data_IF_015937570116
#
_entry.id   IF_015937570116
#
_cell.length_a   1.000
_cell.length_b   1.000
_cell.length_c   1.000
_cell.angle_alpha   90.00
_cell.angle_beta   90.00
_cell.angle_gamma   90.00
#
_symmetry.space_group_name_H-M   'P 1'
#
loop_
_entity.id
_entity.type
_entity.pdbx_description
1 polymer ?
#
# COMPACT_ATOMS: atom_id res chain seq x y z
N UNK A 1 87.74 29.25 -12.87
CA UNK A 1 86.44 30.38 -12.60
C UNK A 1 85.35 29.82 -13.25
N UNK A 2 83.78 29.55 -12.46
CA UNK A 2 82.40 29.11 -13.06
C UNK A 2 82.29 27.52 -13.63
N UNK A 3 82.72 26.53 -12.61
CA UNK A 3 81.47 25.59 -13.04
C UNK A 3 79.74 25.28 -13.56
N UNK A 4 79.55 25.30 -14.25
CA UNK A 4 78.19 24.92 -14.77
C UNK A 4 77.26 24.29 -13.89
N UNK A 5 76.68 24.40 -13.21
CA UNK A 5 75.61 23.74 -12.63
C UNK A 5 74.11 23.90 -13.27
N UNK A 6 73.57 22.62 -13.63
CA UNK A 6 72.74 22.58 -14.44
C UNK A 6 71.49 22.24 -13.86
N UNK A 7 70.59 23.19 -13.32
CA UNK A 7 69.34 22.83 -12.76
C UNK A 7 68.56 21.98 -13.49
N UNK A 8 68.50 20.53 -12.72
CA UNK A 8 67.35 19.81 -13.04
C UNK A 8 65.56 20.51 -12.59
N UNK A 9 64.46 20.70 -13.31
CA UNK A 9 63.43 20.73 -12.88
C UNK A 9 63.01 19.25 -11.86
N UNK A 10 62.85 19.89 -10.92
CA UNK A 10 61.85 18.57 -9.52
C UNK A 10 60.56 18.38 -10.19
N UNK A 11 60.31 17.56 -10.87
CA UNK A 11 58.90 17.14 -11.64
C UNK A 11 57.82 16.53 -9.67
N UNK A 12 57.39 17.26 -9.09
CA UNK A 12 56.85 17.47 -8.25
C UNK A 12 55.71 16.64 -8.69
N UNK A 13 55.71 15.51 -8.79
CA UNK A 13 54.22 14.27 -9.17
C UNK A 13 53.22 14.77 -7.33
N UNK A 14 52.48 15.23 -7.94
CA UNK A 14 51.36 15.44 -6.83
C UNK A 14 50.57 14.25 -6.88
N UNK A 15 50.30 13.34 -5.80
CA UNK A 15 49.20 12.57 -5.78
C UNK A 15 47.92 13.35 -5.56
N UNK A 16 47.42 12.71 -7.03
CA UNK A 16 45.77 12.44 -7.28
C UNK A 16 45.02 11.43 -6.60
N UNK A 17 44.93 12.50 -5.39
CA UNK A 17 43.45 11.98 -4.52
C UNK A 17 42.44 11.69 -5.43
N UNK A 18 42.44 10.65 -6.05
CA UNK A 18 41.44 9.52 -6.07
C UNK A 18 39.80 9.40 -4.67
N UNK A 19 39.14 10.89 -5.15
CA UNK A 19 37.91 10.94 -4.37
C UNK A 19 36.99 10.18 -4.94
N UNK A 20 37.45 8.82 -4.33
CA UNK A 20 36.28 7.71 -4.24
C UNK A 20 35.35 7.98 -4.24
N UNK A 21 34.49 8.04 -4.77
CA UNK A 21 32.84 8.23 -4.12
C UNK A 21 31.98 7.02 -2.93
N UNK A 22 32.69 7.57 -2.24
CA UNK A 22 32.06 6.54 -1.20
C UNK A 22 30.34 6.65 -1.21
N UNK A 23 29.61 5.38 -2.01
CA UNK A 23 28.61 4.93 -1.56
C UNK A 23 28.46 4.73 -0.49
N UNK A 24 27.67 5.63 0.65
CA UNK A 24 27.32 5.40 1.71
C UNK A 24 26.60 3.89 1.80
N UNK A 25 27.45 3.25 2.56
CA UNK A 25 26.55 1.72 2.22
C UNK A 25 24.82 2.00 3.17
N UNK A 26 24.03 1.68 2.17
CA UNK A 26 22.34 1.60 2.66
C UNK A 26 22.60 0.73 3.61
N UNK A 27 22.31 1.49 4.54
CA UNK A 27 21.79 0.63 6.29
C UNK A 27 21.17 -0.57 6.01
N UNK A 28 22.19 -1.53 5.98
CA UNK A 28 21.73 -2.66 6.36
C UNK A 28 20.48 -2.39 7.35
N UNK A 29 19.27 -2.76 7.01
CA UNK A 29 18.01 -3.14 8.25
C UNK A 29 19.20 -3.72 9.21
N UNK A 30 19.30 -3.51 10.67
CA UNK A 30 19.97 -4.61 11.02
C UNK A 30 19.26 -5.94 11.61
N UNK A 31 20.57 -7.27 11.43
CA UNK A 31 20.24 -8.41 11.92
C UNK A 31 19.73 -8.28 12.61
N UNK A 32 17.66 -8.21 12.72
CA UNK A 32 16.77 -8.97 13.88
C UNK A 32 16.62 -10.51 13.02
N UNK A 33 17.56 -11.32 14.09
CA UNK A 33 16.96 -12.60 14.39
C UNK A 33 15.23 -12.70 13.91
N UNK A 34 14.52 -13.63 13.29
CA UNK A 34 13.17 -13.41 13.26
C UNK A 34 12.96 -14.25 14.12
N UNK A 35 11.82 -13.53 15.45
CA UNK A 35 11.64 -14.37 16.58
C UNK A 35 10.85 -15.38 15.45
N UNK A 36 11.14 -17.01 15.83
CA UNK A 36 10.46 -18.38 15.56
C UNK A 36 8.80 -17.34 15.96
N UNK A 37 7.76 -17.96 15.07
CA UNK A 37 6.44 -17.63 15.62
C UNK A 37 5.62 -18.46 16.89
N UNK A 38 4.85 -18.23 18.13
CA UNK A 38 4.39 -19.03 18.65
C UNK A 38 2.87 -19.33 18.32
N UNK A 39 2.85 -20.33 18.55
CA UNK A 39 1.50 -20.86 18.03
C UNK A 39 0.58 -21.68 19.83
N UNK A 40 -0.75 -20.67 19.75
CA UNK A 40 -1.38 -21.55 21.11
C UNK A 40 -3.21 -21.61 20.69
N UNK A 41 -3.41 -22.61 21.37
CA UNK A 41 -5.04 -22.81 21.04
C UNK A 41 -5.75 -21.22 21.24
N UNK A 42 -6.96 -21.13 20.98
CA UNK A 42 -7.40 -19.65 20.42
C UNK A 42 -9.11 -20.22 21.05
N UNK A 43 -10.29 -19.85 21.55
CA UNK A 43 -11.06 -19.62 22.09
C UNK A 43 -11.79 -18.46 22.08
N UNK A 44 -12.90 -17.69 21.48
CA UNK A 44 -13.26 -16.71 21.53
C UNK A 44 -15.21 -16.39 20.70
N UNK A 45 -16.09 -15.99 21.50
CA UNK A 45 -17.35 -15.92 21.44
C UNK A 45 -18.17 -17.11 20.98
N UNK A 46 -17.22 -18.73 21.66
CA UNK A 46 -17.84 -19.91 20.54
C UNK A 46 -17.09 -20.19 19.69
N UNK A 47 -16.17 -19.74 19.22
CA UNK A 47 -15.31 -20.07 17.93
C UNK A 47 -14.02 -20.68 18.74
N UNK A 48 -13.51 -21.57 17.96
CA UNK A 48 -11.88 -22.29 18.46
C UNK A 48 -11.36 -22.16 16.94
N UNK A 49 -9.99 -22.29 17.42
CA UNK A 49 -8.68 -21.99 16.17
C UNK A 49 -7.49 -21.61 16.93
N UNK A 50 -6.88 -21.10 16.52
CA UNK A 50 -4.94 -20.52 16.66
C UNK A 50 -4.75 -19.13 16.93
N UNK A 51 -4.44 -18.91 17.71
CA UNK A 51 -3.50 -17.79 17.86
C UNK A 51 -2.04 -17.90 17.46
N UNK A 52 -1.68 -16.79 17.06
CA UNK A 52 0.23 -17.02 16.29
C UNK A 52 0.76 -15.81 16.52
N UNK A 53 1.62 -15.44 17.26
CA UNK A 53 2.49 -14.90 17.29
C UNK A 53 3.25 -14.18 16.41
N UNK A 54 3.32 -13.59 15.87
CA UNK A 54 4.95 -13.32 15.02
C UNK A 54 5.92 -11.83 16.01
N UNK A 55 7.01 -11.48 14.93
CA UNK A 55 7.54 -10.23 15.43
C UNK A 55 6.48 -8.87 15.07
N UNK A 56 5.60 -9.00 14.31
CA UNK A 56 4.51 -7.86 13.88
C UNK A 56 3.29 -7.64 13.67
N UNK A 57 3.10 -9.53 13.86
CA UNK A 57 1.30 -9.39 13.79
C UNK A 57 1.10 -10.82 14.83
N UNK A 58 -0.29 -10.37 15.55
CA UNK A 58 -1.12 -11.37 16.39
C UNK A 58 -2.09 -12.18 15.14
N UNK A 59 -1.55 -13.06 15.26
CA UNK A 59 -2.80 -13.49 14.18
C UNK A 59 -3.63 -15.13 14.72
N UNK A 60 -5.23 -14.15 14.63
CA UNK A 60 -6.30 -15.44 15.22
C UNK A 60 -6.84 -15.88 13.86
N UNK A 61 -6.96 -17.17 13.96
CA UNK A 61 -7.32 -18.13 12.91
C UNK A 61 -8.34 -19.31 12.92
N UNK A 62 -9.19 -19.28 12.73
CA UNK A 62 -10.08 -20.57 12.63
C UNK A 62 -10.27 -21.41 11.17
N UNK A 63 -9.09 -21.53 10.70
CA UNK A 63 -8.67 -21.46 9.68
C UNK A 63 -9.16 -23.65 9.25
N UNK A 64 -9.73 -24.38 8.56
CA UNK A 64 -9.80 -25.99 8.46
C UNK A 64 -8.29 -26.02 7.48
N UNK A 65 -7.75 -25.35 6.68
CA UNK A 65 -6.89 -25.41 5.51
C UNK A 65 -5.58 -25.44 6.70
N UNK A 66 -5.05 -26.32 6.63
CA UNK A 66 -3.64 -26.43 7.89
C UNK A 66 -2.62 -26.04 6.50
N UNK A 67 -2.18 -25.94 5.71
CA UNK A 67 -1.07 -25.48 4.77
C UNK A 67 -1.31 -24.26 4.69
N UNK A 68 -2.66 -23.47 4.78
CA UNK A 68 -2.65 -21.99 4.60
C UNK A 68 -2.33 -21.50 6.15
N UNK A 69 -3.15 -22.26 7.37
CA UNK A 69 -2.66 -21.88 8.82
C UNK A 69 -1.03 -21.74 8.89
N UNK A 70 -0.19 -22.55 8.09
CA UNK A 70 1.49 -22.96 8.35
C UNK A 70 1.92 -21.90 7.65
N UNK A 71 1.31 -21.65 6.21
CA UNK A 71 2.17 -20.52 5.59
C UNK A 71 1.88 -18.81 5.97
N UNK A 72 0.27 -18.74 6.41
CA UNK A 72 0.25 -17.16 7.11
C UNK A 72 0.98 -16.38 7.96
N UNK A 73 1.68 -17.01 8.96
CA UNK A 73 2.70 -16.17 9.87
C UNK A 73 3.89 -15.83 8.98
N UNK A 74 4.58 -16.27 7.81
CA UNK A 74 5.63 -16.04 7.23
C UNK A 74 4.88 -14.98 5.52
N UNK A 75 3.47 -15.26 5.28
CA UNK A 75 3.46 -14.29 4.57
C UNK A 75 2.88 -12.69 4.58
N UNK A 76 2.41 -12.90 6.21
CA UNK A 76 2.12 -11.37 6.66
C UNK A 76 3.51 -10.90 7.38
N UNK A 77 4.34 -11.10 7.59
CA UNK A 77 5.71 -10.72 7.77
C UNK A 77 6.64 -9.95 6.34
N UNK A 78 6.46 -11.33 5.46
CA UNK A 78 6.96 -10.12 4.32
C UNK A 78 5.77 -9.56 3.43
N UNK A 79 4.82 -9.64 3.81
CA UNK A 79 3.72 -8.04 3.08
C UNK A 79 4.31 -7.15 4.40
N UNK A 80 4.32 -7.26 5.30
CA UNK A 80 4.88 -6.33 6.45
C UNK A 80 6.35 -5.24 5.52
N UNK A 81 7.02 -6.07 5.70
CA UNK A 81 8.52 -6.14 4.64
C UNK A 81 8.25 -5.06 3.98
N UNK A 82 7.42 -5.43 2.83
CA UNK A 82 6.73 -5.03 1.66
C UNK A 82 5.91 -3.36 1.69
N UNK A 83 5.42 -3.76 2.80
CA UNK A 83 4.62 -1.83 3.34
C UNK A 83 5.79 -1.33 3.96
N UNK A 84 7.11 -1.59 4.52
CA UNK A 84 7.72 -0.70 4.92
C UNK A 84 8.50 -0.43 3.64
N UNK A 85 8.93 -1.31 2.80
CA UNK A 85 10.15 -0.69 1.63
C UNK A 85 8.72 -0.03 0.49
N UNK A 86 7.56 0.30 0.70
CA UNK A 86 6.83 1.17 0.11
C UNK A 86 6.51 2.45 0.55
N UNK A 87 6.39 2.33 1.84
CA UNK A 87 6.24 3.87 3.12
C UNK A 87 7.12 3.49 4.01
N UNK A 88 7.81 3.73 4.25
CA UNK A 88 8.62 3.51 5.74
C UNK A 88 8.40 4.47 6.16
N UNK A 89 8.28 3.65 7.92
CA UNK A 89 7.68 4.42 8.95
C UNK A 89 8.48 5.98 9.36
N UNK A 90 7.34 6.58 9.37
CA UNK A 90 8.21 8.32 10.47
C UNK A 90 9.52 8.76 10.89
N UNK A 91 10.15 9.35 10.19
CA UNK A 91 11.41 9.02 10.84
C UNK A 91 10.93 9.85 12.56
N UNK A 92 10.00 10.67 13.05
CA UNK A 92 9.29 10.46 14.77
C UNK A 92 8.95 9.10 15.43
N UNK A 93 8.75 7.95 14.76
CA UNK A 93 8.77 6.67 15.36
C UNK A 93 9.71 6.22 16.36
N UNK A 94 11.00 6.81 15.61
CA UNK A 94 12.14 5.64 16.79
C UNK A 94 12.22 4.60 16.70
N UNK A 95 12.98 4.40 17.23
CA UNK A 95 12.87 3.02 17.88
C UNK A 95 12.22 2.46 19.10
N UNK A 96 10.88 3.33 19.34
CA UNK A 96 10.02 3.11 20.52
C UNK A 96 9.33 2.91 20.56
N UNK A 97 8.68 2.73 18.46
CA UNK A 97 7.37 2.45 18.13
C UNK A 97 6.56 0.92 18.89
N UNK A 98 5.75 1.79 19.44
CA UNK A 98 4.91 0.47 20.42
C UNK A 98 5.34 -1.03 20.22
N UNK A 99 5.64 -2.14 20.87
CA UNK A 99 5.59 -3.36 20.43
C UNK A 99 4.61 -4.22 20.14
N UNK A 100 3.31 -3.56 20.08
CA UNK A 100 1.85 -3.98 19.83
C UNK A 100 2.00 -4.04 18.55
N UNK A 101 1.64 -5.61 18.05
CA UNK A 101 1.36 -6.22 17.17
C UNK A 101 0.33 -5.74 16.25
N UNK A 102 0.03 -5.84 14.93
CA UNK A 102 -1.18 -6.04 14.07
C UNK A 102 -1.92 -6.94 14.30
N UNK A 103 -3.06 -6.99 15.18
CA UNK A 103 -3.82 -8.42 14.88
C UNK A 103 -4.69 -8.06 14.41
N UNK A 104 -4.67 -9.75 13.52
CA UNK A 104 -5.23 -9.79 12.21
C UNK A 104 -6.26 -11.33 12.31
N UNK A 105 -7.26 -11.48 11.96
CA UNK A 105 -7.94 -11.86 12.39
C UNK A 105 -8.79 -12.53 10.92
N UNK A 106 -8.31 -14.10 11.06
CA UNK A 106 -8.90 -15.03 9.33
C UNK A 106 -9.70 -16.01 9.60
N UNK A 107 -10.99 -15.75 9.68
CA UNK A 107 -11.89 -16.64 9.86
C UNK A 107 -12.28 -17.84 8.73
N UNK A 108 -12.54 -19.15 9.16
CA UNK A 108 -12.59 -20.52 8.07
C UNK A 108 -13.74 -20.40 7.61
N UNK A 109 -14.77 -19.63 7.73
CA UNK A 109 -16.28 -19.67 7.23
C UNK A 109 -16.75 -18.07 7.38
N UNK A 110 -17.07 -17.54 6.46
CA UNK A 110 -18.13 -16.11 6.74
C UNK A 110 -19.45 -15.91 7.68
N UNK A 111 -19.66 -17.37 7.80
CA UNK A 111 -20.41 -17.91 8.94
C UNK A 111 -19.83 -17.06 10.29
N UNK A 112 -18.58 -17.72 10.56
CA UNK A 112 -17.80 -17.23 11.96
C UNK A 112 -17.52 -15.83 11.75
N UNK A 113 -16.99 -15.27 11.27
CA UNK A 113 -16.95 -13.58 10.77
C UNK A 113 -18.11 -12.94 10.93
N UNK A 114 -19.05 -13.11 10.23
CA UNK A 114 -20.43 -12.47 10.90
C UNK A 114 -20.67 -13.24 12.27
N UNK A 115 -20.83 -13.94 12.83
CA UNK A 115 -21.18 -14.36 14.44
C UNK A 115 -20.29 -13.47 15.01
N UNK A 116 -19.01 -13.47 15.18
CA UNK A 116 -17.77 -12.98 15.81
C UNK A 116 -18.47 -11.48 16.00
N UNK A 117 -18.60 -10.95 14.71
CA UNK A 117 -19.03 -9.45 14.88
C UNK A 117 -20.00 -8.87 14.93
N UNK A 118 -21.13 -9.49 15.02
CA UNK A 118 -22.62 -9.64 15.92
C UNK A 118 -22.14 -9.65 16.98
N UNK A 119 -21.41 -10.34 17.73
CA UNK A 119 -21.31 -10.77 19.02
C UNK A 119 -20.05 -9.42 19.85
N UNK A 120 -19.32 -8.78 18.93
CA UNK A 120 -18.33 -8.01 19.85
C UNK A 120 -18.18 -6.52 18.78
N UNK A 121 -19.06 -6.30 17.43
CA UNK A 121 -19.43 -5.26 16.69
C UNK A 121 -20.26 -5.01 16.38
N UNK A 122 -21.94 -5.06 16.61
CA UNK A 122 -22.99 -5.54 16.43
C UNK A 122 -23.34 -4.10 15.08
N UNK A 123 -22.71 -2.93 15.04
CA UNK A 123 -22.85 -1.73 14.28
C UNK A 123 -21.98 -2.27 13.22
N UNK A 124 -21.18 -2.88 13.21
CA UNK A 124 -20.07 -3.41 12.07
C UNK A 124 -20.90 -4.12 10.75
N UNK A 125 -21.65 -4.82 11.31
CA UNK A 125 -22.53 -6.07 10.37
C UNK A 125 -23.21 -4.77 9.92
N UNK A 126 -23.76 -4.17 9.98
CA UNK A 126 -24.73 -3.05 9.28
C UNK A 126 -23.73 -1.91 8.15
N UNK A 127 -22.56 -2.17 8.69
CA UNK A 127 -21.61 -1.44 7.55
C UNK A 127 -20.67 -2.43 6.13
N UNK A 128 -20.72 -3.35 6.92
CA UNK A 128 -19.98 -4.73 6.35
C UNK A 128 -20.46 -5.84 5.94
N UNK A 129 -21.75 -5.91 6.21
CA UNK A 129 -22.22 -7.16 5.95
C UNK A 129 -22.54 -7.53 4.15
N UNK A 130 -21.91 -6.50 3.61
CA UNK A 130 -22.17 -6.38 2.13
C UNK A 130 -21.47 -7.13 1.39
N UNK A 131 -19.54 -7.43 2.48
CA UNK A 131 -18.53 -7.28 1.77
C UNK A 131 -18.92 -9.48 1.63
N UNK A 132 -18.88 -9.37 0.16
CA UNK A 132 -19.13 -10.89 0.22
C UNK A 132 -17.59 -11.95 -0.44
N UNK A 133 -16.61 -11.11 -0.30
CA UNK A 133 -15.29 -11.45 -0.28
C UNK A 133 -14.43 -10.61 0.11
N UNK A 134 -13.75 -10.66 1.12
CA UNK A 134 -12.74 -9.73 1.60
C UNK A 134 -12.66 -9.98 3.32
N UNK A 135 -12.62 -8.78 3.42
CA UNK A 135 -12.46 -8.53 4.75
C UNK A 135 -12.47 -7.16 4.99
N UNK A 136 -11.84 -6.18 6.39
CA UNK A 136 -12.12 -5.09 6.75
C UNK A 136 -10.71 -4.61 7.18
N UNK A 137 -10.26 -3.66 7.83
CA UNK A 137 -9.83 -2.70 8.89
C UNK A 137 -9.93 -1.89 9.71
N UNK A 138 -10.10 -1.99 10.97
CA UNK A 138 -10.00 -1.44 11.67
C UNK A 138 -9.13 -0.73 12.91
N UNK A 139 -8.38 0.13 12.46
CA UNK A 139 -7.22 1.10 13.57
C UNK A 139 -6.63 0.15 13.06
N UNK A 140 -5.42 -0.77 13.95
CA UNK A 140 -4.52 -2.17 13.84
C UNK A 140 -4.91 -3.48 13.45
N UNK A 141 -6.43 -3.44 13.45
CA UNK A 141 -7.31 -4.70 13.86
C UNK A 141 -7.94 -4.80 12.25
N UNK A 142 -7.88 -6.26 11.55
CA UNK A 142 -8.28 -6.74 10.30
C UNK A 142 -9.14 -8.18 10.87
N UNK A 143 -10.26 -7.82 9.94
CA UNK A 143 -11.42 -9.02 9.87
C UNK A 143 -11.44 -9.90 8.50
N UNK A 144 -10.99 -11.01 8.21
CA UNK A 144 -11.00 -11.45 7.35
C UNK A 144 -12.02 -12.89 7.12
N UNK A 145 -12.11 -13.41 6.20
CA UNK A 145 -12.56 -14.94 6.33
C UNK A 145 -12.21 -15.05 4.77
N UNK A 146 -12.19 -16.55 5.32
CA UNK A 146 -11.60 -17.63 4.15
C UNK A 146 -12.54 -17.78 2.53
N UNK A 147 -12.10 -17.77 1.65
CA UNK A 147 -12.56 -18.02 0.17
C UNK A 147 -11.86 -19.25 -0.24
N UNK A 148 -10.56 -18.60 -1.03
CA UNK A 148 -9.72 -19.83 -1.71
C UNK A 148 -8.40 -19.03 -0.85
N UNK A 149 -7.13 -19.99 -1.36
CA UNK A 149 -5.79 -19.50 -1.02
C UNK A 149 -5.89 -18.33 -1.71
N UNK A 150 -5.84 -18.05 -2.89
CA UNK A 150 -4.88 -16.85 -3.95
C UNK A 150 -5.78 -15.71 -2.84
N UNK A 151 -7.09 -15.58 -2.66
CA UNK A 151 -8.22 -14.66 -2.50
C UNK A 151 -7.91 -14.65 -0.94
N UNK A 152 -7.41 -15.09 -0.18
CA UNK A 152 -7.69 -14.99 1.23
C UNK A 152 -5.97 -14.23 1.55
N UNK A 153 -5.28 -14.76 0.63
CA UNK A 153 -3.69 -14.19 0.35
C UNK A 153 -3.79 -12.69 0.29
N UNK A 154 -4.43 -12.51 -0.95
CA UNK A 154 -4.47 -11.27 -1.47
C UNK A 154 -5.30 -10.39 -0.68
N UNK A 155 -6.36 -10.72 0.30
CA UNK A 155 -7.29 -9.42 1.09
C UNK A 155 -6.63 -9.40 2.73
N UNK A 156 -6.07 -10.70 3.13
CA UNK A 156 -5.27 -9.99 4.53
C UNK A 156 -3.79 -9.31 4.04
N UNK A 157 -3.18 -9.53 2.76
CA UNK A 157 -2.40 -8.47 2.26
C UNK A 157 -2.52 -6.96 2.10
N UNK A 158 -3.67 -6.80 1.64
CA UNK A 158 -4.77 -5.75 1.30
C UNK A 158 -4.72 -4.79 2.83
N UNK A 159 -5.50 -5.77 3.72
CA UNK A 159 -6.20 -5.45 4.94
C UNK A 159 -4.72 -4.86 5.72
N UNK A 160 -3.86 -5.68 5.77
CA UNK A 160 -1.98 -5.29 6.57
C UNK A 160 -1.51 -4.48 6.08
N UNK A 161 -1.81 -3.99 4.70
CA UNK A 161 -1.48 -2.45 4.46
C UNK A 161 -2.31 -1.77 5.31
N UNK A 162 -3.96 -1.49 5.50
CA UNK A 162 -4.42 -0.37 5.95
C UNK A 162 -4.35 -0.71 7.45
N UNK A 163 -3.75 -1.48 8.47
CA UNK A 163 -3.04 -1.53 9.55
C UNK A 163 -1.81 -0.75 9.73
N UNK A 164 -1.10 -1.30 9.34
CA UNK A 164 0.14 -0.46 8.63
C UNK A 164 -0.04 0.97 8.72
N UNK A 165 -0.61 1.51 7.94
CA UNK A 165 -1.12 2.82 7.26
C UNK A 165 -1.23 3.21 9.33
N UNK A 166 -2.72 2.41 9.92
CA UNK A 166 -3.00 3.41 10.97
C UNK A 166 -2.41 2.80 11.90
N UNK A 167 -1.16 2.52 11.60
CA UNK A 167 -0.60 2.55 13.26
C UNK A 167 0.60 3.58 13.01
N UNK A 168 0.97 3.42 11.72
CA UNK A 168 2.12 4.82 11.77
C UNK A 168 1.81 6.04 11.00
N UNK A 169 1.00 6.54 10.46
CA UNK A 169 0.04 7.72 9.87
C UNK A 169 -1.05 7.82 10.67
N UNK A 170 -1.30 8.73 11.47
CA UNK A 170 -2.44 9.29 12.29
C UNK A 170 -3.57 10.09 10.83
N UNK A 171 -3.05 10.59 10.26
CA UNK A 171 -3.13 10.98 9.21
C UNK A 171 -3.74 10.41 7.54
N UNK A 172 -4.76 10.07 7.56
CA UNK A 172 -5.73 9.29 6.51
C UNK A 172 -5.25 9.72 5.04
N UNK A 173 -4.26 9.09 4.74
CA UNK A 173 -4.16 9.03 2.90
C UNK A 173 -5.56 9.22 2.33
N UNK A 174 -5.17 10.17 1.21
CA UNK A 174 -6.58 9.71 0.39
C UNK A 174 -7.01 8.48 0.14
N UNK A 175 -8.40 8.01 -0.27
CA UNK A 175 -8.67 7.31 -0.94
C UNK A 175 -8.29 6.45 -1.89
N UNK A 176 -8.21 6.98 -3.19
CA UNK A 176 -7.61 6.71 -4.27
C UNK A 176 -6.17 6.25 -3.66
N UNK A 177 -5.31 6.51 -2.84
CA UNK A 177 -4.16 6.50 -2.72
C UNK A 177 -3.90 5.69 -1.93
N UNK A 178 -4.55 5.09 -0.87
CA UNK A 178 -4.38 4.46 0.19
C UNK A 178 -4.92 2.82 -0.54
N UNK A 179 -6.46 3.00 -1.34
CA UNK A 179 -6.62 1.74 -1.50
C UNK A 179 -5.86 1.30 -2.96
N UNK A 180 -5.13 2.12 -3.75
CA UNK A 180 -4.33 2.00 -4.94
C UNK A 180 -3.06 0.75 -4.02
N UNK A 181 -2.28 1.46 -3.51
CA UNK A 181 -1.16 0.51 -2.67
C UNK A 181 -1.69 -0.61 -2.36
N UNK A 182 -3.02 -0.54 -1.36
CA UNK A 182 -3.57 -1.48 -0.96
C UNK A 182 -3.58 -2.67 -2.31
N UNK A 183 -4.17 -2.28 -2.58
CA UNK A 183 -4.11 -3.28 -4.65
C UNK A 183 -2.96 -3.42 -4.78
N UNK A 184 -2.03 -2.92 -4.75
CA UNK A 184 -0.51 -2.82 -4.96
C UNK A 184 -0.39 -4.65 -3.90
N UNK A 185 -0.38 -4.33 -2.89
CA UNK A 185 -0.09 -6.34 -2.37
C UNK A 185 -0.89 -7.52 -2.56
N UNK A 186 -1.99 -7.23 -3.09
CA UNK A 186 -3.06 -8.37 -3.70
C UNK A 186 -2.30 -9.55 -4.41
N UNK A 187 -1.73 -8.83 -5.49
CA UNK A 187 -0.88 -9.54 -6.72
C UNK A 187 0.60 -10.70 -5.65
N UNK A 188 0.52 -11.15 -5.24
CA UNK A 188 2.05 -12.17 -5.07
C UNK A 188 1.75 -13.69 -6.12
N UNK A 189 3.49 -13.73 -6.46
CA UNK A 189 4.10 -14.96 -6.51
C UNK A 189 5.03 -15.73 -6.07
N UNK A 190 4.43 -16.87 -5.45
CA UNK A 190 5.21 -17.67 -4.42
C UNK A 190 6.59 -18.19 -5.72
N UNK A 191 7.73 -17.67 -5.25
CA UNK A 191 8.97 -18.09 -5.67
C UNK A 191 9.95 -18.85 -4.95
N UNK A 192 11.07 -19.65 -5.32
CA UNK A 192 11.46 -20.48 -4.80
C UNK A 192 11.84 -19.96 -3.32
N UNK A 193 11.94 -18.49 -3.04
CA UNK A 193 12.51 -17.88 -1.46
C UNK A 193 11.58 -17.28 -1.19
N UNK A 194 10.13 -17.62 -1.11
CA UNK A 194 9.12 -17.39 -0.62
C UNK A 194 8.04 -16.20 -1.48
N UNK A 195 7.27 -15.93 -1.58
CA UNK A 195 6.24 -14.92 -1.87
C UNK A 195 6.76 -13.65 -2.04
N UNK A 196 6.82 -13.18 -3.42
CA UNK A 196 7.30 -12.39 -4.06
C UNK A 196 5.80 -11.03 -4.39
N UNK A 197 5.80 -10.14 -3.65
CA UNK A 197 4.40 -8.99 -4.70
C UNK A 197 5.05 -8.48 -5.52
N UNK A 198 4.21 -8.07 -6.66
CA UNK A 198 3.67 -7.66 -7.94
C UNK A 198 3.15 -6.30 -8.08
N UNK A 199 3.68 -5.18 -7.68
CA UNK A 199 2.15 -4.35 -7.36
C UNK A 199 1.80 -3.58 -8.77
N UNK A 200 2.86 -4.04 -9.77
CA UNK A 200 2.53 -4.15 -10.98
C UNK A 200 1.59 -4.24 -12.15
N UNK A 201 1.28 -5.85 -11.47
CA UNK A 201 0.48 -7.08 -12.20
C UNK A 201 -0.69 -7.14 -10.80
N UNK A 202 -1.79 -6.72 -11.44
CA UNK A 202 -2.66 -6.95 -10.82
C UNK A 202 -3.94 -7.81 -11.95
N UNK A 203 -3.86 -9.39 -11.98
CA UNK A 203 -4.87 -10.13 -12.73
C UNK A 203 -6.19 -9.59 -12.42
N UNK A 204 -6.45 -9.64 -10.88
CA UNK A 204 -7.97 -9.35 -10.93
C UNK A 204 -8.61 -7.86 -11.42
N UNK A 205 -7.53 -7.08 -10.94
CA UNK A 205 -8.42 -5.59 -11.59
C UNK A 205 -7.85 -5.30 -12.75
N UNK A 206 -7.12 -5.99 -13.65
CA UNK A 206 -6.68 -5.93 -14.85
C UNK A 206 -8.46 -6.45 -15.40
N UNK A 207 -8.74 -7.52 -14.75
CA UNK A 207 -9.76 -8.23 -15.18
C UNK A 207 -11.27 -7.27 -15.07
N UNK A 208 -11.19 -6.54 -13.85
CA UNK A 208 -12.48 -4.93 -13.90
C UNK A 208 -12.06 -4.02 -14.67
N UNK A 209 -11.09 -4.15 -15.09
CA UNK A 209 -10.70 -2.45 -15.93
C UNK A 209 -11.13 -2.87 -17.47
N UNK A 210 -11.13 -3.80 -17.78
CA UNK A 210 -11.40 -4.48 -19.12
C UNK A 210 -12.82 -4.78 -18.90
N UNK A 211 -13.26 -5.02 -17.93
CA UNK A 211 -14.42 -5.34 -18.04
C UNK A 211 -15.52 -3.78 -18.25
N UNK A 212 -14.96 -2.89 -17.55
CA UNK A 212 -15.33 -1.32 -17.11
C UNK A 212 -15.12 -0.62 -18.80
N UNK A 213 -14.00 -0.99 -18.83
CA UNK A 213 -14.01 -0.16 -20.42
C UNK A 213 -14.48 -0.63 -21.86
N UNK A 214 -14.48 -2.34 -21.82
CA UNK A 214 -15.87 -2.20 -22.61
C UNK A 214 -17.02 -2.16 -22.73
N UNK A 215 -17.45 -2.07 -21.65
CA UNK A 215 -19.02 -1.50 -20.99
C UNK A 215 -18.84 -0.31 -20.88
N UNK A 216 -18.60 0.84 -20.87
CA UNK A 216 -18.02 2.50 -21.18
C UNK A 216 -18.38 2.65 -19.88
N UNK A 217 -17.98 1.84 -18.52
CA UNK A 217 -17.94 2.17 -17.50
C UNK A 217 -16.98 2.64 -16.04
N UNK A 218 -15.69 2.96 -17.14
CA UNK A 218 -15.08 3.63 -16.22
C UNK A 218 -15.72 4.79 -15.37
N UNK A 219 -14.97 4.85 -14.07
CA UNK A 219 -14.97 5.98 -13.46
C UNK A 219 -14.62 7.18 -13.73
N UNK A 220 -15.30 8.13 -13.98
CA UNK A 220 -14.26 9.79 -14.46
C UNK A 220 -13.23 10.27 -13.24
N UNK A 221 -11.82 10.67 -13.87
CA UNK A 221 -11.08 10.65 -12.74
C UNK A 221 -11.37 11.74 -11.93
N UNK A 222 -12.02 12.95 -12.24
CA UNK A 222 -12.61 13.98 -11.33
C UNK A 222 -13.42 13.26 -10.33
N UNK A 223 -14.03 12.21 -10.29
CA UNK A 223 -15.18 11.48 -9.51
C UNK A 223 -14.33 10.35 -8.54
N UNK A 224 -13.47 9.56 -9.04
CA UNK A 224 -12.61 8.80 -8.61
C UNK A 224 -11.64 9.39 -7.58
N UNK A 225 -10.63 10.36 -8.18
CA UNK A 225 -10.47 11.57 -7.03
C UNK A 225 -11.50 12.14 -5.71
N UNK A 226 -12.67 12.52 -6.05
CA UNK A 226 -13.50 13.11 -4.91
C UNK A 226 -14.37 11.80 -4.14
N UNK A 227 -14.18 10.80 -4.58
CA UNK A 227 -14.73 9.03 -3.47
C UNK A 227 -13.90 9.24 -2.26
N UNK A 228 -14.96 9.56 -1.44
CA UNK A 228 -14.52 8.51 -0.04
C UNK A 228 -14.73 7.09 -0.14
N UNK A 229 -13.97 5.82 0.29
CA UNK A 229 -14.15 4.82 0.57
C UNK A 229 -15.63 4.17 1.60
N UNK A 230 -16.24 5.29 2.24
CA UNK A 230 -17.52 5.15 3.10
C UNK A 230 -19.07 5.29 1.89
N UNK A 231 -18.35 6.24 1.28
CA UNK A 231 -19.89 6.51 -0.04
C UNK A 231 -19.70 5.66 -1.06
N UNK A 232 -18.71 4.46 -1.20
CA UNK A 232 -19.22 3.40 -1.80
C UNK A 232 -20.01 2.36 -1.57
N UNK A 233 -20.01 2.38 -0.38
CA UNK A 233 -21.13 1.63 0.54
C UNK A 233 -22.86 1.96 -0.02
N UNK A 234 -22.66 3.41 0.24
CA UNK A 234 -24.32 3.87 -0.09
C UNK A 234 -24.31 3.89 -1.57
N UNK A 235 -23.49 3.72 -2.66
CA UNK A 235 -24.25 3.70 -4.13
C UNK A 235 -24.23 2.67 -4.78
N UNK A 236 -25.52 2.46 -4.56
CA UNK A 236 -26.66 1.68 -5.45
C UNK A 236 -26.07 1.04 -6.74
N UNK A 237 -24.64 1.36 -7.30
CA UNK A 237 -24.93 1.05 -8.68
C UNK A 237 -23.58 -0.20 -8.57
N UNK A 238 -24.28 -1.20 -9.21
CA UNK A 238 -23.61 -2.42 -9.06
C UNK A 238 -21.62 -2.30 -9.76
N UNK A 239 -21.08 -3.26 -9.05
CA UNK A 239 -19.69 -2.98 -9.31
C UNK A 239 -18.88 -1.87 -9.16
N UNK A 240 -19.20 -0.34 -8.65
CA UNK A 240 -18.72 0.57 -8.29
C UNK A 240 -17.60 0.52 -7.70
N UNK A 241 -17.60 -0.15 -6.40
CA UNK A 241 -16.20 -0.58 -5.47
C UNK A 241 -15.54 -1.34 -6.11
N UNK A 242 -15.53 -2.33 -6.92
CA UNK A 242 -14.72 -3.25 -7.78
C UNK A 242 -13.73 -1.65 -8.92
N UNK A 243 -14.83 -1.38 -9.25
CA UNK A 243 -14.05 -0.51 -10.58
C UNK A 243 -13.33 0.65 -9.75
N UNK A 244 -13.90 1.07 -9.00
CA UNK A 244 -13.14 2.16 -8.27
C UNK A 244 -11.83 1.59 -7.59
N UNK A 245 -11.53 0.24 -6.60
CA UNK A 245 -10.41 0.20 -6.09
C UNK A 245 -9.75 -0.52 -7.65
N UNK A 246 -9.87 -0.79 -9.02
CA UNK A 246 -9.65 -1.47 -10.10
C UNK A 246 -8.71 -0.03 -10.39
N UNK A 247 -9.17 1.03 -10.25
CA UNK A 247 -8.87 2.14 -11.17
C UNK A 247 -7.86 2.90 -10.04
N UNK A 248 -8.26 2.75 -9.06
CA UNK A 248 -7.26 3.59 -7.95
C UNK A 248 -6.20 2.85 -7.80
N UNK A 249 -5.88 1.08 -7.75
CA UNK A 249 -4.61 0.66 -8.34
C UNK A 249 -3.97 0.79 -9.80
N UNK A 250 -4.92 1.32 -10.72
CA UNK A 250 -4.23 1.80 -11.81
C UNK A 250 -3.38 2.92 -11.70
N UNK A 251 -4.22 3.92 -11.41
CA UNK A 251 -3.85 5.24 -11.06
C UNK A 251 -2.40 5.04 -10.61
N UNK A 252 -2.04 4.40 -9.53
CA UNK A 252 -1.10 4.69 -8.67
C UNK A 252 0.08 3.74 -9.14
N UNK A 253 -0.26 2.99 -10.00
CA UNK A 253 0.61 2.38 -10.70
C UNK A 253 1.14 3.32 -11.74
N UNK A 254 0.22 3.66 -12.38
CA UNK A 254 0.60 4.67 -13.55
C UNK A 254 1.43 5.89 -12.66
N UNK A 255 0.81 6.58 -11.58
CA UNK A 255 1.70 8.28 -11.40
C UNK A 255 3.38 7.15 -10.28
N UNK A 256 3.40 6.31 -9.84
CA UNK A 256 4.65 5.28 -9.54
C UNK A 256 5.39 4.98 -10.48
N UNK A 257 5.06 4.05 -11.95
CA UNK A 257 5.66 3.28 -12.23
C UNK A 257 5.51 3.56 -13.55
N UNK A 258 4.79 4.08 -14.20
CA UNK A 258 4.57 3.99 -16.02
C UNK A 258 4.38 4.98 -16.25
N UNK A 259 4.49 6.29 -15.28
CA UNK A 259 4.09 7.87 -15.68
C UNK A 259 5.66 8.60 -16.29
N UNK A 260 5.73 9.45 -16.69
CA UNK A 260 6.55 9.88 -17.07
C UNK A 260 7.29 10.79 -15.94
N UNK A 261 9.04 11.04 -15.94
CA UNK A 261 9.58 11.01 -15.24
C UNK A 261 8.95 12.20 -14.17
N UNK A 262 8.44 13.17 -14.18
CA UNK A 262 7.69 14.12 -13.79
C UNK A 262 6.41 13.65 -12.97
N UNK A 263 6.10 13.43 -12.83
CA UNK A 263 5.06 12.38 -12.27
C UNK A 263 5.37 11.32 -11.40
N UNK A 264 6.16 11.09 -11.83
CA UNK A 264 7.60 9.61 -10.48
C UNK A 264 7.47 10.54 -9.59
N UNK A 265 8.61 11.51 -9.87
CA UNK A 265 8.86 12.65 -8.94
C UNK A 265 7.81 13.17 -8.11
N UNK A 266 7.16 13.57 -9.01
CA UNK A 266 5.71 14.17 -7.69
C UNK A 266 5.31 12.96 -6.86
N UNK A 267 4.53 11.78 -7.41
CA UNK A 267 4.79 10.87 -6.59
C UNK A 267 5.28 10.64 -5.37
N UNK A 268 6.89 10.05 -5.38
CA UNK A 268 8.18 10.95 -4.58
C UNK A 268 8.02 11.48 -3.40
N UNK A 269 7.93 12.57 -3.61
CA UNK A 269 7.47 13.96 -3.08
C UNK A 269 6.48 13.41 -2.38
N UNK A 270 5.20 13.42 -2.73
CA UNK A 270 4.04 12.83 -2.15
C UNK A 270 4.35 11.93 -0.71
N UNK A 271 4.65 11.34 -1.04
CA UNK A 271 4.98 9.71 0.06
C UNK A 271 6.22 10.48 1.00
N UNK A 272 7.23 10.98 0.36
CA UNK A 272 8.02 11.39 1.69
C UNK A 272 7.19 13.09 2.87
N UNK A 273 6.43 13.45 1.82
CA UNK A 273 5.74 14.39 3.12
C UNK A 273 4.80 13.89 3.46
N UNK A 274 4.37 12.73 3.50
CA UNK A 274 3.52 11.80 4.23
C UNK A 274 4.67 10.73 5.34
N UNK A 275 5.58 10.77 4.82
CA UNK A 275 6.55 10.18 6.10
C UNK A 275 7.11 10.93 6.85
N UNK A 276 7.08 12.49 6.34
CA UNK A 276 7.52 13.78 7.28
C UNK A 276 6.52 13.78 7.94
N UNK A 277 5.38 13.30 7.94
CA UNK A 277 4.09 13.81 8.90
C UNK A 277 3.56 15.54 8.32
N UNK A 278 4.11 15.81 7.25
CA UNK A 278 3.75 17.23 7.08
C UNK A 278 2.38 16.82 5.73
N UNK A 279 2.18 16.21 5.14
CA UNK A 279 1.30 15.94 3.85
C UNK A 279 0.05 16.65 3.49
N UNK A 280 -0.62 16.75 5.04
CA UNK A 280 -2.15 16.95 5.12
C UNK A 280 -1.73 18.53 5.13
N UNK A 281 -0.97 19.33 5.95
CA UNK A 281 -0.71 20.34 6.51
C UNK A 281 -0.49 20.98 5.14
N UNK A 282 0.17 20.71 4.51
CA UNK A 282 0.68 20.94 2.60
C UNK A 282 -0.44 21.29 1.92
N UNK A 283 -0.86 20.39 1.62
CA UNK A 283 -2.30 20.27 1.17
C UNK A 283 -4.00 21.46 1.58
N UNK A 284 -3.38 21.15 2.74
CA UNK A 284 -4.88 22.20 3.45
C UNK A 284 -4.08 23.47 3.35
N UNK A 285 -2.55 23.75 3.37
CA UNK A 285 -2.31 25.03 3.57
C UNK A 285 -2.27 25.78 1.61
N UNK A 286 -2.57 24.64 0.70
CA UNK A 286 -2.22 24.92 -0.84
C UNK A 286 -3.81 25.30 -1.00
N UNK A 287 -4.98 24.69 -0.50
CA UNK A 287 -6.56 24.75 -0.32
C UNK A 287 -6.77 26.49 -0.07
N UNK A 288 -6.27 26.84 0.90
CA UNK A 288 -6.25 27.75 1.42
C UNK A 288 -5.68 28.85 0.51
N UNK A 289 -5.11 28.95 -0.19
CA UNK A 289 -4.21 30.08 -1.70
C UNK A 289 -4.16 29.82 -2.19
N UNK A 290 -4.56 28.69 -3.28
CA UNK A 290 -4.55 28.41 -4.29
C UNK A 290 -5.84 28.29 -5.21
N UNK A 291 -6.35 29.30 -5.86
CA UNK A 291 -7.93 29.17 -6.67
C UNK A 291 -8.38 28.22 -6.97
N UNK A 292 -7.36 27.38 -7.74
CA UNK A 292 -7.88 26.07 -8.37
C UNK A 292 -7.85 24.99 -7.44
N UNK A 293 -7.52 24.99 -6.38
CA UNK A 293 -8.40 23.91 -5.13
C UNK A 293 -9.41 24.72 -4.48
N UNK A 294 -9.93 25.74 -4.40
CA UNK A 294 -11.05 26.26 -3.50
C UNK A 294 -11.87 24.77 -3.72
N UNK A 295 -12.68 24.54 -3.01
CA UNK A 295 -13.47 23.93 -2.27
C UNK A 295 -13.78 22.19 -2.97
N UNK A 296 -11.97 21.90 -3.72
CA UNK A 296 -12.42 20.76 -3.35
C UNK A 296 -11.93 19.26 -2.38
N UNK A 297 -12.68 18.55 -2.83
CA UNK A 297 -12.70 17.18 -1.87
C UNK A 297 -10.66 16.88 -1.76
N UNK A 298 -10.68 16.72 0.04
CA UNK A 298 -9.16 16.73 0.03
C UNK A 298 -8.77 15.87 -0.46
N UNK A 299 -8.60 14.55 -0.97
CA UNK A 299 -8.09 13.74 -1.79
C UNK A 299 -8.00 14.00 -3.50
N UNK A 300 -8.99 14.83 -3.89
CA UNK A 300 -8.67 15.57 -4.99
C UNK A 300 -7.85 16.80 -5.04
N UNK A 301 -7.94 17.30 -4.41
CA UNK A 301 -6.97 18.86 -3.34
C UNK A 301 -5.39 17.80 -3.49
N UNK A 302 -5.22 16.68 -3.18
CA UNK A 302 -4.37 16.18 -3.13
C UNK A 302 -3.21 15.68 -4.17
N UNK A 303 -4.22 15.06 -5.34
CA UNK A 303 -3.86 14.94 -6.51
C UNK A 303 -3.30 16.23 -7.40
N UNK A 304 -4.46 17.53 -7.44
CA UNK A 304 -3.70 18.78 -7.97
C UNK A 304 -2.83 19.40 -7.53
N UNK A 305 -2.80 19.14 -5.94
CA UNK A 305 -1.19 20.23 -5.27
C UNK A 305 0.18 19.36 -5.61
N UNK A 306 -0.02 18.23 -5.56
CA UNK A 306 1.41 16.94 -6.02
C UNK A 306 1.94 16.89 -7.44
N UNK A 307 0.89 16.73 -8.32
CA UNK A 307 0.84 16.66 -9.60
C UNK A 307 0.54 17.52 -10.41
N UNK A 308 0.48 18.85 -10.30
CA UNK A 308 0.30 20.12 -10.92
C UNK A 308 -0.69 19.88 -12.03
N UNK A 309 -1.34 19.32 -11.96
CA UNK A 309 -2.81 19.50 -13.09
C UNK A 309 -3.94 18.50 -12.74
N UNK A 310 -5.10 19.40 -13.51
CA UNK A 310 -6.08 19.13 -13.21
C UNK A 310 -6.82 17.47 -13.31
N UNK A 311 -8.19 16.85 -12.92
CA UNK A 311 -8.08 15.56 -12.87
C UNK A 311 -8.78 15.29 -15.07
N UNK A 312 -9.17 16.68 -15.01
CA UNK A 312 -9.47 17.15 -16.19
C UNK A 312 -8.74 16.94 -17.59
N UNK A 313 -7.19 17.73 -17.33
CA UNK A 313 -6.32 17.77 -18.31
C UNK A 313 -5.28 16.28 -18.30
N UNK A 314 -5.64 15.45 -16.87
CA UNK A 314 -4.63 14.22 -16.75
C UNK A 314 -5.67 13.15 -17.36
N UNK A 315 -7.11 13.17 -17.97
CA UNK A 315 -8.10 12.34 -18.00
C UNK A 315 -7.70 11.46 -19.35
N UNK A 316 -7.54 12.27 -20.72
CA UNK A 316 -7.00 11.47 -21.75
C UNK A 316 -5.42 10.68 -21.57
N UNK A 317 -4.70 11.20 -21.18
CA UNK A 317 -3.53 10.42 -20.95
C UNK A 317 -3.75 9.21 -19.73
N UNK A 318 -4.42 9.24 -18.74
CA UNK A 318 -4.77 8.12 -17.97
C UNK A 318 -6.03 6.99 -18.76
N UNK A 319 -6.91 7.67 -19.12
CA UNK A 319 -7.42 6.72 -20.50
C UNK A 319 -6.49 6.08 -21.33
N UNK A 320 -5.67 6.71 -21.91
CA UNK A 320 -4.50 5.76 -23.03
C UNK A 320 -3.50 5.39 -22.00
N UNK A 321 -3.39 4.93 -21.00
CA UNK A 321 -2.94 4.38 -20.10
C UNK A 321 -3.78 3.22 -19.98
N UNK A 322 -4.98 3.39 -19.37
CA UNK A 322 -5.90 2.18 -18.92
C UNK A 322 -6.03 1.25 -20.26
N UNK A 323 -6.15 2.18 -21.18
CA UNK A 323 -6.49 1.15 -23.10
C UNK A 323 -5.07 0.31 -23.40
N UNK A 324 -3.87 0.98 -22.81
CA UNK A 324 -2.55 -0.24 -23.07
C UNK A 324 -1.93 -1.02 -21.98
N UNK A 325 -2.58 -0.42 -20.84
CA UNK A 325 -2.52 -1.76 -19.60
C UNK A 325 -3.46 -2.98 -19.74
N UNK A 326 -4.99 -2.81 -20.38
CA UNK A 326 -5.43 -3.97 -20.20
C UNK A 326 -5.40 -5.08 -21.76
N UNK A 327 -4.56 -4.09 -22.44
CA UNK A 327 -4.33 -4.77 -23.92
C UNK A 327 -5.49 -4.38 -24.53
N UNK A 328 -6.02 -3.42 -25.10
CA UNK A 328 -7.17 -3.01 -26.37
C UNK A 328 -5.79 -2.77 -27.33
N UNK A 329 -5.82 -2.82 -28.49
CA UNK A 329 -5.44 -2.44 -29.27
C UNK A 329 -6.67 -1.55 -29.99
N UNK A 330 -6.72 -0.38 -30.31
CA UNK A 330 -7.63 0.14 -30.92
C UNK A 330 -7.53 -0.26 -32.69
#
# INVERSE_FOLDING_TARGET
MLRHLVRRPLIQVLPILLIGCATRPRARVADLTPTAPTAELWTGEGLAGKRILTEHFELIATLGDEALMEALPDFLEQAYTCYVETLPPPDSAGRTGSKRRLTTYVFGHRSQWEHYLRRRHPAWLDVHGWIRHGGFTDGTTSYSFFTNRPATLATVAHEGWHQYVARFYPDTLPAWLNEGLACGFESVAYESKGPRFRPRRNPWRLNTLRKALQQDRLIPLEELLAMETSELADRREAGIAERYYAQSWALVTWLRFEGEPKRKRAFDRMLQDVRAGTFRAKVTGAVLTESRLHDAPFPRAAYVFYFDETPADAWDAYYEYLVRLVGFAR
#
